data_IF_778099231061
#
_entry.id   IF_778099231061
#
_cell.length_a   1.000
_cell.length_b   1.000
_cell.length_c   1.000
_cell.angle_alpha   90.00
_cell.angle_beta   90.00
_cell.angle_gamma   90.00
#
_symmetry.space_group_name_H-M   'P 1'
#
loop_
_entity.id
_entity.type
_entity.pdbx_description
1 polymer ?
#
# COMPACT_ATOMS: atom_id res chain seq x y z
N UNK A 1 15.26 36.66 58.93
CA UNK A 1 14.85 35.66 58.78
C UNK A 1 14.21 35.11 57.40
N UNK A 2 14.11 36.09 56.59
CA UNK A 2 13.37 35.57 55.31
C UNK A 2 14.92 34.26 54.32
N UNK A 3 15.76 34.73 54.75
CA UNK A 3 16.14 33.44 53.53
C UNK A 3 16.83 32.74 54.05
N UNK A 4 16.53 31.82 55.04
CA UNK A 4 16.77 30.60 55.58
C UNK A 4 15.40 29.67 55.19
N UNK A 5 14.33 30.36 54.48
CA UNK A 5 13.34 29.85 54.10
C UNK A 5 13.48 29.47 52.99
N UNK A 6 13.78 30.47 51.77
CA UNK A 6 14.13 30.03 50.65
C UNK A 6 15.09 28.85 50.12
N UNK A 7 16.38 28.65 50.75
CA UNK A 7 17.08 27.40 50.92
C UNK A 7 16.60 26.07 50.94
N UNK A 8 15.43 25.88 52.03
CA UNK A 8 14.66 24.85 52.15
C UNK A 8 14.12 24.50 51.13
N UNK A 9 13.46 24.97 50.43
CA UNK A 9 12.62 24.80 48.97
C UNK A 9 13.26 24.72 47.94
N UNK A 10 14.38 24.88 47.50
CA UNK A 10 15.23 24.81 45.82
C UNK A 10 16.07 23.22 46.55
N UNK A 11 16.15 23.12 47.89
CA UNK A 11 16.76 21.65 48.23
C UNK A 11 15.78 20.66 47.89
N UNK A 12 14.43 20.55 48.13
CA UNK A 12 13.73 19.60 48.28
C UNK A 12 12.72 19.47 46.35
N UNK A 13 13.23 20.35 45.73
CA UNK A 13 12.55 20.56 44.57
C UNK A 13 14.16 19.86 43.72
N UNK A 14 15.51 19.81 43.80
CA UNK A 14 16.57 18.96 43.24
C UNK A 14 16.63 17.80 42.86
N UNK A 15 15.56 16.94 44.24
CA UNK A 15 15.59 15.33 44.00
C UNK A 15 14.07 15.08 43.36
N UNK A 16 13.57 16.22 42.67
CA UNK A 16 12.88 15.44 42.03
C UNK A 16 12.74 16.07 40.65
N UNK A 17 13.79 16.74 40.39
CA UNK A 17 14.19 17.65 39.17
C UNK A 17 14.84 16.12 38.88
N UNK A 18 15.60 15.75 39.47
CA UNK A 18 16.78 14.57 38.56
C UNK A 18 16.35 13.29 38.76
N UNK A 19 14.82 12.90 39.19
CA UNK A 19 13.86 11.68 38.80
C UNK A 19 13.25 12.03 37.73
N UNK A 20 12.99 13.21 37.44
CA UNK A 20 11.99 13.58 35.94
C UNK A 20 13.25 13.89 34.59
N UNK A 21 14.03 14.38 35.08
CA UNK A 21 15.23 14.14 34.07
C UNK A 21 16.02 13.14 33.59
N UNK A 22 15.67 11.88 34.80
CA UNK A 22 16.08 10.45 34.41
C UNK A 22 15.16 9.58 33.56
N UNK A 23 13.44 10.12 33.99
CA UNK A 23 12.23 9.97 32.91
C UNK A 23 12.29 10.23 31.65
N UNK A 24 12.89 11.55 31.35
CA UNK A 24 12.80 11.56 29.78
C UNK A 24 14.02 11.23 29.52
N UNK A 25 15.02 10.58 29.97
CA UNK A 25 15.97 10.02 29.17
C UNK A 25 16.05 8.69 28.75
N UNK A 26 14.95 8.35 29.53
CA UNK A 26 14.28 7.17 29.24
C UNK A 26 13.40 6.92 28.30
N UNK A 27 12.84 7.64 28.39
CA UNK A 27 12.22 7.66 27.42
C UNK A 27 12.16 8.52 26.48
N UNK A 28 12.91 9.56 26.01
CA UNK A 28 13.59 9.54 24.97
C UNK A 28 14.62 8.43 23.91
N UNK A 29 15.27 7.56 25.19
CA UNK A 29 16.16 6.79 24.75
C UNK A 29 15.18 5.68 24.36
N UNK A 30 13.60 5.38 24.85
CA UNK A 30 12.32 4.54 24.12
C UNK A 30 12.29 5.01 22.90
N UNK A 31 12.13 5.95 22.58
CA UNK A 31 11.17 6.76 21.64
C UNK A 31 12.41 6.84 20.14
N UNK A 32 13.53 6.62 20.50
CA UNK A 32 14.64 6.51 19.54
C UNK A 32 14.86 5.04 18.82
N UNK A 33 14.08 4.23 20.03
CA UNK A 33 14.24 2.48 20.22
C UNK A 33 13.13 2.15 19.07
N UNK A 34 12.55 2.90 19.06
CA UNK A 34 11.26 2.63 17.85
C UNK A 34 11.12 3.37 16.65
N UNK A 35 11.82 2.52 16.20
CA UNK A 35 11.72 3.05 14.10
C UNK A 35 10.74 3.80 13.48
N UNK A 36 10.33 5.19 13.52
CA UNK A 36 9.21 5.26 13.13
C UNK A 36 8.67 5.43 12.08
N UNK A 37 9.87 5.01 11.28
CA UNK A 37 9.70 5.01 9.86
C UNK A 37 9.11 3.15 9.77
N UNK A 38 9.17 2.64 10.24
CA UNK A 38 8.39 1.12 9.94
C UNK A 38 6.40 1.51 10.60
N UNK A 39 6.62 2.59 11.55
CA UNK A 39 5.13 2.46 11.93
C UNK A 39 4.23 3.60 10.79
N UNK A 40 5.11 4.28 10.00
CA UNK A 40 4.21 4.47 8.70
C UNK A 40 4.10 4.26 7.02
N UNK A 41 4.69 2.60 7.60
CA UNK A 41 3.67 1.89 6.22
C UNK A 41 3.03 1.49 5.85
N UNK A 42 2.13 2.23 5.41
CA UNK A 42 0.89 2.02 4.72
C UNK A 42 1.03 0.55 4.34
N UNK A 43 -0.03 -0.21 4.93
CA UNK A 43 0.25 -2.07 4.11
C UNK A 43 -0.16 -1.76 2.32
N UNK A 44 0.18 -2.95 1.91
CA UNK A 44 0.55 -2.84 0.28
C UNK A 44 -1.44 -2.81 0.05
N UNK A 45 -1.65 -2.57 -1.35
CA UNK A 45 -2.94 -2.21 -1.71
C UNK A 45 -2.75 -3.67 -2.97
N UNK A 46 -3.87 -3.72 -3.48
CA UNK A 46 -4.22 -4.66 -4.30
C UNK A 46 -5.15 -3.94 -5.28
N UNK A 47 -5.16 -3.37 -6.50
CA UNK A 47 -5.52 -2.70 -7.36
C UNK A 47 -6.33 -3.65 -7.95
N UNK A 48 -7.83 -3.87 -7.59
CA UNK A 48 -8.57 -4.50 -8.55
C UNK A 48 -8.83 -3.52 -9.98
N UNK A 49 -8.48 -4.07 -10.88
CA UNK A 49 -8.79 -3.34 -12.41
C UNK A 49 -10.56 -3.31 -12.78
N UNK A 50 -11.38 -3.94 -12.47
CA UNK A 50 -12.53 -3.67 -12.70
C UNK A 50 -12.94 -4.87 -11.37
N UNK A 51 -14.60 -4.42 -11.11
CA UNK A 51 -14.88 -5.12 -10.82
C UNK A 51 -16.02 -6.57 -11.32
N UNK A 52 -15.24 -7.73 -10.88
CA UNK A 52 -16.21 -9.20 -11.10
C UNK A 52 -17.59 -9.27 -10.93
N UNK A 53 -18.07 -9.47 -12.20
CA UNK A 53 -20.08 -9.01 -11.89
C UNK A 53 -20.46 -10.57 -10.78
N UNK A 54 -21.18 -10.19 -9.90
CA UNK A 54 -21.81 -11.10 -9.09
C UNK A 54 -22.68 -11.90 -10.56
N UNK A 55 -22.89 -13.44 -9.62
CA UNK A 55 -24.21 -14.33 -10.18
C UNK A 55 -25.37 -13.98 -9.60
N UNK A 56 -26.56 -14.03 -10.38
CA UNK A 56 -28.05 -14.15 -9.78
C UNK A 56 -28.08 -14.58 -8.38
N UNK A 57 -27.12 -14.92 -7.67
CA UNK A 57 -27.24 -15.64 -6.19
C UNK A 57 -26.37 -14.93 -5.16
N UNK A 58 -26.01 -13.53 -6.13
CA UNK A 58 -24.62 -12.86 -5.58
C UNK A 58 -23.32 -13.09 -4.98
N UNK A 59 -23.13 -14.60 -5.53
CA UNK A 59 -21.46 -14.47 -5.49
C UNK A 59 -20.61 -14.13 -6.50
N UNK A 60 -19.46 -13.87 -6.27
CA UNK A 60 -18.66 -13.02 -7.52
C UNK A 60 -18.41 -14.56 -8.27
N UNK A 61 -18.49 -14.59 -9.37
CA UNK A 61 -18.19 -15.08 -10.87
C UNK A 61 -17.01 -15.63 -10.63
N UNK A 62 -15.50 -15.14 -10.00
CA UNK A 62 -14.14 -15.66 -9.58
C UNK A 62 -13.91 -14.95 -8.33
N UNK A 63 -13.76 -15.86 -7.67
CA UNK A 63 -12.71 -15.75 -5.86
C UNK A 63 -11.58 -14.96 -6.03
N UNK A 64 -12.12 -13.44 -5.86
CA UNK A 64 -10.49 -12.79 -5.72
C UNK A 64 -9.99 -13.04 -4.15
N UNK A 65 -10.85 -13.90 -3.05
CA UNK A 65 -10.50 -13.43 -1.46
C UNK A 65 -8.68 -13.75 -1.67
N UNK A 66 -8.76 -15.13 -2.00
CA UNK A 66 -7.09 -14.97 -1.88
C UNK A 66 -6.02 -14.24 -1.75
N UNK A 67 -6.54 -13.30 -2.66
CA UNK A 67 -5.53 -12.37 -3.24
C UNK A 67 -5.62 -10.99 -2.10
N UNK A 68 -6.75 -11.33 -0.94
CA UNK A 68 -6.53 -10.42 -0.11
C UNK A 68 -4.95 -10.87 0.99
N UNK A 69 -4.58 -11.70 0.91
CA UNK A 69 -3.18 -12.20 1.45
C UNK A 69 -1.86 -11.05 1.26
N UNK A 70 -1.88 -10.53 0.09
CA UNK A 70 -1.03 -9.14 -0.50
C UNK A 70 -1.57 -7.94 0.17
N UNK A 71 -2.52 -7.53 0.05
CA UNK A 71 -2.83 -6.17 0.77
C UNK A 71 -4.75 -6.08 0.88
N UNK A 72 -4.62 -4.83 0.79
CA UNK A 72 -6.23 -4.46 0.97
C UNK A 72 -6.68 -3.92 -0.35
N UNK A 73 -7.98 -4.63 -0.68
CA UNK A 73 -8.65 -4.52 -1.94
C UNK A 73 -9.31 -2.83 -2.66
N UNK A 74 -8.63 -2.94 -3.59
CA UNK A 74 -9.10 -1.15 -4.04
C UNK A 74 -9.64 -1.13 -5.39
N UNK A 75 -10.59 -1.01 -5.62
CA UNK A 75 -11.37 -1.41 -6.57
C UNK A 75 -11.64 0.05 -8.16
N UNK A 76 -11.17 0.32 -9.07
CA UNK A 76 -10.71 0.96 -10.19
C UNK A 76 -11.56 1.17 -10.90
N UNK A 77 -12.60 0.18 -11.75
CA UNK A 77 -14.21 0.38 -12.25
C UNK A 77 -15.36 -0.45 -11.67
N UNK A 78 -16.09 -0.09 -12.28
CA UNK A 78 -17.35 -0.92 -11.73
C UNK A 78 -17.26 -1.86 -13.16
N UNK A 79 -18.19 -3.27 -12.99
CA UNK A 79 -18.28 -4.81 -13.82
C UNK A 79 -18.53 -3.77 -14.75
N UNK A 80 -19.14 -3.67 -15.41
CA UNK A 80 -19.97 -2.98 -16.91
C UNK A 80 -18.98 -1.75 -17.48
N UNK A 81 -17.84 -1.19 -16.97
CA UNK A 81 -17.13 -0.72 -18.05
C UNK A 81 -16.54 -0.93 -19.34
N UNK A 82 -16.66 -0.45 -20.22
CA UNK A 82 -16.29 -0.39 -21.77
C UNK A 82 -15.53 0.30 -22.36
N UNK A 83 -14.41 0.30 -22.98
CA UNK A 83 -14.34 1.31 -24.60
C UNK A 83 -15.05 1.03 -25.49
N UNK A 84 -16.14 1.55 -25.69
CA UNK A 84 -16.80 2.09 -26.74
C UNK A 84 -16.23 2.29 -28.19
N UNK A 85 -16.38 4.34 -27.67
CA UNK A 85 -15.90 4.86 -28.47
C UNK A 85 -14.75 6.11 -28.64
N UNK A 86 -14.42 5.97 -27.04
CA UNK A 86 -13.42 6.85 -26.67
C UNK A 86 -12.80 6.22 -25.41
N UNK A 87 -11.42 6.26 -25.10
CA UNK A 87 -10.84 5.79 -24.40
C UNK A 87 -10.67 6.55 -23.57
N UNK A 88 -10.52 8.01 -23.34
CA UNK A 88 -9.74 9.21 -23.19
C UNK A 88 -10.64 9.09 -21.50
N UNK A 89 -12.48 9.40 -21.43
CA UNK A 89 -12.57 9.31 -19.96
C UNK A 89 -12.26 8.14 -18.85
N UNK A 90 -12.06 7.03 -19.63
CA UNK A 90 -11.80 5.35 -19.03
C UNK A 90 -9.85 6.10 -18.20
N UNK A 91 -9.44 6.19 -19.18
CA UNK A 91 -7.81 6.55 -19.41
C UNK A 91 -7.84 7.49 -17.36
N UNK A 92 -8.75 8.89 -17.92
CA UNK A 92 -8.36 9.83 -16.63
C UNK A 92 -9.20 9.21 -15.54
N UNK A 93 -10.34 8.38 -15.71
CA UNK A 93 -10.95 7.49 -14.41
C UNK A 93 -9.81 6.48 -13.82
N UNK A 94 -8.80 5.74 -14.46
CA UNK A 94 -7.91 4.82 -13.99
C UNK A 94 -6.38 5.72 -13.48
N UNK A 95 -6.07 6.90 -14.33
CA UNK A 95 -5.40 7.67 -13.87
C UNK A 95 -5.31 8.11 -12.72
N UNK A 96 -6.67 8.65 -11.82
CA UNK A 96 -7.12 8.97 -10.63
C UNK A 96 -7.68 8.13 -9.63
N UNK A 97 -7.72 6.87 -9.95
CA UNK A 97 -7.78 5.70 -9.27
C UNK A 97 -6.45 4.82 -8.73
N UNK A 98 -5.73 5.43 -9.46
CA UNK A 98 -4.02 4.71 -9.60
C UNK A 98 -3.12 5.47 -9.14
N UNK A 99 -3.21 6.97 -8.76
CA UNK A 99 -2.40 7.71 -8.73
C UNK A 99 -1.96 7.90 -6.92
N UNK A 100 -2.51 7.50 -6.47
CA UNK A 100 -1.45 6.68 -5.24
C UNK A 100 -0.84 5.15 -4.84
N UNK A 101 -0.93 5.00 -6.32
CA UNK A 101 0.01 3.38 -6.74
C UNK A 101 1.74 3.82 -6.27
N UNK A 102 2.06 2.28 -5.74
CA UNK A 102 3.47 2.36 -5.23
C UNK A 102 3.77 1.33 -5.66
N UNK A 103 5.19 1.08 -5.94
CA UNK A 103 6.17 0.02 -6.07
C UNK A 103 5.59 -1.35 -5.23
N UNK A 104 5.42 -1.00 -4.31
CA UNK A 104 4.93 -2.48 -3.23
C UNK A 104 3.49 -2.85 -3.32
N UNK A 105 2.39 -2.19 -4.25
CA UNK A 105 1.20 -2.27 -4.41
C UNK A 105 1.01 -3.35 -5.58
N UNK A 106 -0.09 -3.97 -5.62
CA UNK A 106 -0.35 -5.18 -6.66
C UNK A 106 -1.78 -4.59 -7.16
N UNK A 107 -1.17 -4.93 -8.61
CA UNK A 107 -2.57 -5.19 -10.37
C UNK A 107 -2.88 -6.63 -10.04
N UNK A 108 -4.04 -6.62 -9.49
CA UNK A 108 -5.16 -7.80 -10.13
C UNK A 108 -5.67 -7.37 -11.55
N UNK A 109 -5.81 -8.59 -11.97
CA UNK A 109 -6.04 -8.48 -13.71
C UNK A 109 -7.23 -9.11 -13.60
N UNK A 110 -8.27 -8.23 -14.05
CA UNK A 110 -9.68 -8.35 -13.91
C UNK A 110 -10.26 -7.35 -14.35
N UNK A 111 -11.63 -8.19 -15.55
CA UNK A 111 -11.97 -7.53 -16.53
C UNK A 111 -12.36 -8.28 -18.03
N UNK A 112 -12.19 -6.35 -18.66
CA UNK A 112 -11.87 -6.23 -20.05
C UNK A 112 -10.67 -6.27 -20.24
N UNK A 113 -9.77 -7.34 -21.75
CA UNK A 113 -8.52 -7.23 -21.87
C UNK A 113 -8.04 -5.79 -21.89
N UNK A 114 -8.99 -4.88 -23.01
CA UNK A 114 -8.20 -3.64 -23.40
C UNK A 114 -8.18 -2.81 -21.97
N UNK A 115 -8.74 -2.58 -21.02
CA UNK A 115 -9.31 -1.76 -19.99
C UNK A 115 -7.46 -2.23 -18.84
N UNK A 116 -7.35 -3.54 -18.88
CA UNK A 116 -5.82 -4.02 -17.76
C UNK A 116 -5.01 -3.52 -19.17
N UNK A 117 -5.08 -3.88 -20.09
CA UNK A 117 -3.72 -3.29 -21.10
C UNK A 117 -3.65 -1.63 -20.35
N UNK A 118 -4.57 -1.14 -20.78
CA UNK A 118 -4.38 0.46 -20.74
C UNK A 118 -3.85 0.68 -19.05
N UNK A 119 -4.42 0.11 -17.98
CA UNK A 119 -4.26 -0.11 -16.79
C UNK A 119 -2.22 -0.40 -16.36
N UNK A 120 -2.29 -0.90 -16.77
CA UNK A 120 -0.72 -2.01 -16.85
C UNK A 120 0.00 -1.06 -17.86
N UNK A 121 -0.16 -0.11 -18.68
CA UNK A 121 0.66 1.00 -19.30
C UNK A 121 0.57 2.38 -18.52
N UNK A 122 -0.51 2.90 -17.47
CA UNK A 122 -0.54 3.31 -16.93
C UNK A 122 0.37 3.46 -15.73
N UNK A 123 0.48 1.83 -15.08
CA UNK A 123 1.02 1.73 -14.13
C UNK A 123 2.65 1.83 -14.33
N UNK A 124 2.67 1.68 -15.93
CA UNK A 124 4.52 1.21 -16.03
C UNK A 124 4.89 2.56 -16.16
N UNK A 125 3.99 3.73 -17.06
CA UNK A 125 4.51 4.67 -17.11
C UNK A 125 4.94 5.63 -15.44
N UNK A 126 4.32 5.43 -14.63
CA UNK A 126 4.09 5.43 -13.07
C UNK A 126 5.45 5.17 -12.31
N UNK A 127 5.79 4.00 -12.37
CA UNK A 127 6.87 3.62 -12.01
C UNK A 127 8.15 2.97 -13.23
N UNK A 128 8.22 3.71 -13.66
CA UNK A 128 9.06 3.89 -14.42
C UNK A 128 9.35 2.08 -14.84
N UNK A 129 8.28 1.17 -15.47
CA UNK A 129 8.11 0.11 -16.09
C UNK A 129 8.45 -1.05 -14.98
N UNK A 130 8.48 -0.44 -13.58
CA UNK A 130 8.80 -1.59 -12.40
C UNK A 130 7.77 -1.49 -11.43
N UNK A 131 6.58 -3.01 -11.45
CA UNK A 131 5.38 -3.33 -10.88
C UNK A 131 4.94 -4.52 -10.66
N UNK A 132 4.52 -4.24 -9.93
CA UNK A 132 4.05 -6.06 -9.43
C UNK A 132 2.24 -6.66 -9.97
N UNK A 133 2.18 -7.62 -10.48
CA UNK A 133 0.47 -8.68 -10.68
C UNK A 133 0.65 -9.22 -10.18
N UNK A 134 -0.89 -9.78 -10.05
CA UNK A 134 -1.10 -10.93 -9.21
C UNK A 134 -1.72 -11.80 -10.04
N UNK A 135 -1.30 -12.95 -10.74
CA UNK A 135 -1.73 -13.69 -11.80
C UNK A 135 -2.34 -15.27 -10.53
N UNK A 136 -3.51 -15.40 -10.84
CA UNK A 136 -4.22 -16.51 -10.59
C UNK A 136 -3.46 -18.10 -11.27
N UNK A 137 -3.27 -18.83 -10.28
CA UNK A 137 -2.86 -19.96 -10.66
C UNK A 137 -3.70 -21.47 -10.52
N UNK A 138 -4.29 -22.09 -11.71
CA UNK A 138 -5.40 -23.04 -12.02
C UNK A 138 -4.94 -24.14 -11.06
N UNK A 139 -4.43 -24.73 -11.46
CA UNK A 139 -3.73 -25.88 -10.35
C UNK A 139 -3.31 -26.08 -9.03
N UNK A 140 -2.59 -24.94 -8.71
CA UNK A 140 -2.77 -24.62 -7.28
C UNK A 140 -3.43 -23.91 -6.23
N UNK A 141 -4.69 -23.29 -6.95
CA UNK A 141 -5.76 -22.60 -6.78
C UNK A 141 -5.29 -21.21 -5.87
N UNK A 142 -4.50 -20.67 -5.87
CA UNK A 142 -3.56 -19.68 -5.94
C UNK A 142 -3.22 -18.37 -5.88
N UNK A 143 -3.19 -17.56 -5.68
CA UNK A 143 -2.63 -16.18 -6.20
C UNK A 143 -1.04 -15.99 -5.98
N UNK A 144 -0.62 -15.87 -7.41
CA UNK A 144 1.33 -15.48 -7.34
C UNK A 144 1.51 -14.08 -7.58
N UNK A 145 2.30 -13.17 -6.69
CA UNK A 145 2.83 -12.05 -7.31
C UNK A 145 3.93 -12.27 -8.17
N UNK A 146 3.83 -11.36 -9.18
CA UNK A 146 4.83 -11.42 -10.94
C UNK A 146 5.71 -10.29 -10.20
N UNK A 147 6.72 -10.31 -9.99
CA UNK A 147 7.76 -8.62 -10.94
C UNK A 147 7.78 -8.55 -11.84
N UNK A 148 7.21 -7.04 -13.07
CA UNK A 148 7.86 -7.07 -13.84
C UNK A 148 8.62 -6.02 -13.81
N UNK A 149 9.92 -6.13 -14.27
CA UNK A 149 11.20 -5.48 -14.66
C UNK A 149 10.96 -5.05 -15.81
N UNK A 150 10.27 -4.34 -16.95
CA UNK A 150 10.71 -3.87 -18.06
C UNK A 150 12.25 -3.25 -18.98
N UNK A 151 13.06 -3.36 -18.09
CA UNK A 151 14.39 -3.14 -18.26
C UNK A 151 15.49 -4.02 -17.86
N UNK A 152 14.36 -4.98 -17.67
CA UNK A 152 15.43 -6.44 -17.20
C UNK A 152 15.87 -6.82 -18.30
N UNK A 153 16.74 -7.23 -18.87
CA UNK A 153 17.49 -7.84 -19.88
C UNK A 153 17.21 -9.81 -19.63
N UNK A 154 16.06 -10.21 -20.35
CA UNK A 154 16.26 -11.22 -20.23
C UNK A 154 17.36 -12.26 -21.15
N UNK A 155 18.84 -13.41 -20.01
CA UNK A 155 19.11 -14.01 -21.19
C UNK A 155 18.01 -14.48 -22.16
N UNK A 156 18.34 -14.37 -23.39
CA UNK A 156 17.40 -15.37 -24.08
C UNK A 156 18.54 -16.37 -24.47
N UNK A 157 18.52 -17.31 -23.73
CA UNK A 157 19.41 -18.68 -24.18
C UNK A 157 18.79 -19.49 -25.33
N UNK A 158 19.71 -19.22 -26.30
CA UNK A 158 19.66 -19.10 -28.18
C UNK A 158 19.79 -20.89 -27.92
#
# INVERSE_FOLDING_TARGET
MLIRRCLKFIIHNSFYLTSILSYDRLFVKMSESINYSEIKQTPPKVYVIQEIPGTKEGRPKINILGAAQFGTFKFLLPELSQIIFSPGPLIFKLRKGLKDYRQKDFLLLTGDPAIIGVACSIVSDMTNGKYNLLKWDKQERKYYAIEINLHEKGNIDE
#
